data_IF_268361227097
#
_entry.id   IF_268361227097
#
_cell.length_a   1.000
_cell.length_b   1.000
_cell.length_c   1.000
_cell.angle_alpha   90.00
_cell.angle_beta   90.00
_cell.angle_gamma   90.00
#
_symmetry.space_group_name_H-M   'P 1'
#
loop_
_entity.id
_entity.type
_entity.pdbx_description
1 polymer ?
#
# COMPACT_ATOMS: atom_id res chain seq x y z
N UNK A 1 -11.78 -11.11 13.63
CA UNK A 1 -11.38 -9.99 13.30
C UNK A 1 -11.19 -10.15 11.63
N UNK A 2 -11.30 -8.91 10.74
CA UNK A 2 -10.98 -8.35 9.46
C UNK A 2 -9.64 -7.20 9.30
N UNK A 3 -8.24 -7.75 8.89
CA UNK A 3 -7.69 -7.22 9.11
C UNK A 3 -7.71 -5.68 7.87
N UNK A 4 -7.29 -4.58 8.27
CA UNK A 4 -7.46 -3.75 7.71
C UNK A 4 -6.43 -3.52 6.12
N UNK A 5 -6.74 -3.85 4.79
CA UNK A 5 -6.20 -3.58 3.91
C UNK A 5 -5.25 -2.64 3.63
N UNK A 6 -3.97 -3.28 2.84
CA UNK A 6 -2.87 -2.23 2.93
C UNK A 6 -2.85 -1.79 1.40
N UNK A 7 -2.80 -0.43 1.49
CA UNK A 7 -2.92 0.43 0.21
C UNK A 7 -1.64 0.46 -0.09
N UNK A 8 -1.04 -0.18 -1.30
CA UNK A 8 0.25 0.76 -1.82
C UNK A 8 0.20 1.42 -3.25
N UNK A 9 1.12 2.51 -3.03
CA UNK A 9 1.02 3.17 -4.14
C UNK A 9 2.91 2.90 -4.60
N UNK A 10 2.65 3.07 -5.96
CA UNK A 10 4.10 2.22 -6.93
C UNK A 10 4.27 3.51 -7.98
N UNK A 11 5.27 3.64 -8.71
CA UNK A 11 5.83 4.25 -9.45
C UNK A 11 6.79 3.81 -10.92
N UNK A 12 8.01 4.14 -10.39
CA UNK A 12 9.15 3.53 -11.21
C UNK A 12 10.02 3.31 -10.80
N UNK A 13 10.13 3.31 -9.22
CA UNK A 13 11.53 2.77 -8.94
C UNK A 13 11.35 1.13 -7.87
N UNK A 14 11.45 0.48 -8.99
CA UNK A 14 11.47 -0.80 -8.87
C UNK A 14 12.36 -1.41 -6.99
N UNK A 15 13.73 -1.03 -6.88
CA UNK A 15 14.60 -1.38 -5.72
C UNK A 15 13.76 -1.29 -4.32
N UNK A 16 13.06 0.52 -4.29
CA UNK A 16 12.17 0.46 -3.47
C UNK A 16 10.91 -0.14 -3.47
N UNK A 17 10.36 -0.52 -4.03
CA UNK A 17 9.14 -1.12 -3.99
C UNK A 17 9.41 -2.56 -3.61
N UNK A 18 10.46 -3.24 -4.52
CA UNK A 18 11.16 -4.40 -3.64
C UNK A 18 10.79 -4.62 -2.46
N UNK A 19 12.08 -3.55 -1.58
CA UNK A 19 12.36 -4.07 -0.14
C UNK A 19 11.20 -3.46 0.45
N UNK A 20 10.17 -2.12 -0.01
CA UNK A 20 8.73 -2.06 0.75
C UNK A 20 7.99 -3.75 1.04
N UNK A 21 7.48 -4.07 -0.19
CA UNK A 21 6.94 -5.33 -0.59
C UNK A 21 7.63 -6.40 0.38
N UNK A 22 8.92 -6.40 0.32
CA UNK A 22 9.50 -8.01 1.23
C UNK A 22 9.34 -7.84 2.75
N UNK A 23 9.32 -6.46 3.08
CA UNK A 23 9.44 -5.78 4.31
C UNK A 23 8.22 -5.98 4.91
N UNK A 24 7.22 -6.05 3.97
CA UNK A 24 5.64 -5.87 4.20
C UNK A 24 5.19 -7.79 4.25
N UNK A 25 5.99 -8.39 3.64
CA UNK A 25 5.30 -9.88 3.47
C UNK A 25 6.47 -10.69 4.85
N UNK A 26 7.29 -9.95 5.56
CA UNK A 26 7.81 -10.32 6.99
C UNK A 26 7.09 -9.70 8.23
N UNK A 27 6.23 -8.90 7.89
CA UNK A 27 5.34 -8.47 8.80
C UNK A 27 4.52 -9.83 9.43
N UNK A 28 4.09 -9.24 10.57
CA UNK A 28 2.66 -10.61 11.32
C UNK A 28 1.46 -9.56 10.87
N UNK A 29 0.38 -11.03 10.76
CA UNK A 29 -0.48 -10.54 10.07
C UNK A 29 -0.70 -10.06 8.58
N UNK A 30 0.59 -10.32 7.24
CA UNK A 30 0.83 -10.12 6.12
C UNK A 30 0.10 -11.23 5.78
N UNK A 31 -0.03 -12.38 5.76
CA UNK A 31 -0.46 -13.69 5.44
C UNK A 31 -1.97 -13.47 5.51
N UNK A 32 -2.75 -13.01 6.06
CA UNK A 32 -3.83 -12.50 6.47
C UNK A 32 -4.27 -11.21 6.70
N UNK A 33 -3.79 -10.15 5.77
CA UNK A 33 -3.91 -8.92 4.82
C UNK A 33 -4.12 -9.11 3.68
N UNK A 34 -4.88 -8.31 3.11
CA UNK A 34 -5.45 -7.85 1.80
C UNK A 34 -4.19 -7.14 1.67
N UNK A 35 -3.90 -7.12 0.18
CA UNK A 35 -2.94 -6.18 -0.75
C UNK A 35 -3.10 -5.21 -2.13
N UNK A 36 -3.55 -4.59 -1.77
CA UNK A 36 -4.02 -3.32 -2.90
C UNK A 36 -2.73 -2.17 -3.43
N UNK A 37 -2.60 -2.36 -4.65
CA UNK A 37 -1.67 -2.07 -5.15
C UNK A 37 -1.87 -0.95 -6.56
N UNK A 38 -1.08 0.07 -6.30
CA UNK A 38 -1.93 1.06 -7.24
C UNK A 38 -0.75 1.57 -7.85
N UNK A 39 -0.40 1.09 -9.17
CA UNK A 39 0.53 1.66 -10.43
C UNK A 39 -0.02 2.66 -10.96
N UNK A 40 1.10 3.68 -11.14
CA UNK A 40 0.78 5.18 -12.12
C UNK A 40 1.09 4.68 -13.08
N UNK A 41 0.58 5.13 -14.08
CA UNK A 41 0.90 5.45 -15.68
C UNK A 41 2.46 6.27 -15.72
N UNK A 42 3.22 6.22 -16.80
CA UNK A 42 4.69 6.78 -17.31
C UNK A 42 4.12 7.71 -17.80
N UNK A 43 4.64 8.89 -16.65
CA UNK A 43 4.73 10.42 -17.17
C UNK A 43 5.63 10.49 -18.23
N UNK A 44 6.10 10.06 -18.82
CA UNK A 44 7.40 10.09 -20.13
C UNK A 44 7.40 9.15 -20.86
N UNK A 45 7.74 8.75 -22.18
CA UNK A 45 7.77 7.64 -22.58
C UNK A 45 9.43 6.72 -21.87
N UNK A 46 10.02 8.01 -21.78
CA UNK A 46 11.45 7.44 -21.18
C UNK A 46 11.08 6.67 -19.75
N UNK A 47 9.69 6.85 -19.06
CA UNK A 47 9.76 5.92 -17.76
C UNK A 47 8.71 4.69 -17.96
N UNK A 48 8.21 4.39 -19.36
CA UNK A 48 7.52 3.53 -19.88
C UNK A 48 8.53 2.35 -19.35
N UNK A 49 9.76 1.92 -19.29
CA UNK A 49 10.59 0.66 -19.31
C UNK A 49 10.76 0.44 -17.84
N UNK A 50 10.61 1.72 -16.99
CA UNK A 50 11.01 1.51 -15.29
C UNK A 50 9.88 1.04 -14.73
N UNK A 51 8.10 1.76 -15.54
CA UNK A 51 7.21 1.55 -15.16
C UNK A 51 6.45 -0.28 -14.88
N UNK A 52 7.09 -0.34 -16.62
CA UNK A 52 6.76 -1.78 -17.35
C UNK A 52 7.84 -2.81 -16.27
N UNK A 53 8.61 -2.63 -15.37
CA UNK A 53 9.77 -3.31 -14.34
C UNK A 53 9.12 -3.85 -13.26
N UNK A 54 8.51 -2.21 -12.74
CA UNK A 54 7.76 -2.28 -11.32
C UNK A 54 6.56 -3.69 -11.25
N UNK A 55 5.71 -2.76 -12.90
CA UNK A 55 4.48 -3.80 -12.98
C UNK A 55 4.83 -5.42 -13.06
N UNK A 56 5.74 -5.91 -13.91
CA UNK A 56 6.13 -7.14 -13.78
C UNK A 56 6.35 -7.68 -12.75
N UNK A 57 7.26 -7.32 -11.68
CA UNK A 57 7.48 -7.43 -10.70
C UNK A 57 6.41 -7.41 -9.99
N UNK A 58 5.44 -6.60 -9.45
CA UNK A 58 4.28 -6.58 -8.69
C UNK A 58 3.25 -7.97 -8.93
N UNK A 59 3.27 -8.32 -10.42
CA UNK A 59 2.39 -9.77 -10.54
C UNK A 59 3.03 -11.02 -10.16
N UNK A 60 4.59 -10.66 -9.34
CA UNK A 60 5.05 -11.62 -8.95
C UNK A 60 4.83 -11.79 -7.44
N UNK A 61 4.02 -10.93 -6.40
CA UNK A 61 3.94 -10.72 -5.31
C UNK A 61 2.83 -11.81 -4.56
N UNK A 62 3.59 -12.67 -3.80
CA UNK A 62 2.65 -13.69 -2.98
C UNK A 62 3.04 -12.97 -1.48
N UNK A 63 2.57 -14.38 -0.23
CA UNK A 63 2.44 -13.86 0.99
C UNK A 63 1.62 -12.83 1.43
N UNK A 64 0.48 -12.81 0.80
CA UNK A 64 -1.08 -12.26 0.95
C UNK A 64 -1.86 -12.51 1.10
N UNK A 65 -3.04 -12.28 2.01
CA UNK A 65 -3.98 -13.11 1.39
C UNK A 65 -4.75 -13.29 0.05
N UNK A 66 -4.50 -11.83 -0.45
CA UNK A 66 -5.12 -11.63 -1.72
C UNK A 66 -4.28 -10.55 -2.31
N UNK A 67 -3.84 -10.36 -3.39
CA UNK A 67 -3.15 -9.12 -3.87
C UNK A 67 -3.75 -9.02 -5.49
N UNK A 68 -4.08 -7.29 -5.14
CA UNK A 68 -4.96 -6.96 -6.21
C UNK A 68 -4.19 -5.36 -7.03
N UNK A 69 -3.53 -5.56 -8.41
CA UNK A 69 -3.05 -4.35 -8.93
C UNK A 69 -3.79 -3.64 -9.67
N UNK A 70 -4.00 -2.58 -9.29
CA UNK A 70 -4.75 -1.49 -10.25
C UNK A 70 -3.59 -0.77 -11.11
N UNK A 71 -3.69 -0.59 -11.98
CA UNK A 71 -2.63 -0.25 -12.94
C UNK A 71 -3.24 1.10 -13.63
N UNK A 72 -2.60 2.18 -13.86
CA UNK A 72 -2.91 3.75 -14.47
C UNK A 72 -2.44 3.51 -15.70
N UNK A 73 -3.45 3.63 -16.76
CA UNK A 73 -2.94 3.65 -18.02
C UNK A 73 -2.32 5.31 -18.36
N UNK A 74 -2.13 6.25 -17.64
CA UNK A 74 -1.44 7.65 -17.56
C UNK A 74 -1.08 7.77 -16.27
N UNK A 75 0.00 8.57 -16.43
CA UNK A 75 0.50 9.55 -14.63
C UNK A 75 -0.39 10.24 -14.82
N UNK A 76 -1.34 9.67 -13.08
CA UNK A 76 -2.11 11.14 -12.85
C UNK A 76 -1.48 11.68 -11.82
N UNK A 77 -0.14 11.17 -11.44
CA UNK A 77 0.40 12.58 -10.44
C UNK A 77 0.00 11.59 -9.01
N UNK A 78 1.01 11.83 -7.64
CA UNK A 78 0.99 11.11 -6.33
C UNK A 78 -0.23 11.46 -5.71
N UNK A 79 -0.92 12.63 -5.94
CA UNK A 79 -1.95 13.07 -5.03
C UNK A 79 -3.13 12.88 -5.30
N UNK A 80 -3.34 12.86 -7.03
CA UNK A 80 -4.87 11.77 -7.58
C UNK A 80 -4.65 10.49 -7.29
N UNK A 81 -3.88 10.05 -6.86
CA UNK A 81 -3.55 8.41 -7.79
C UNK A 81 -3.72 8.01 -6.17
N UNK A 82 -3.57 8.75 -4.61
CA UNK A 82 -3.67 8.71 -3.65
C UNK A 82 -5.08 9.06 -3.30
N UNK A 83 -5.98 10.00 -3.59
CA UNK A 83 -7.14 10.64 -3.56
C UNK A 83 -7.74 9.47 -3.92
N UNK A 84 -8.08 8.85 -5.10
CA UNK A 84 -8.82 8.17 -5.93
C UNK A 84 -8.43 6.38 -5.11
N UNK A 85 -7.35 6.43 -4.83
CA UNK A 85 -6.93 4.70 -4.03
C UNK A 85 -7.75 4.79 -2.54
N UNK A 86 -7.21 5.39 -1.74
CA UNK A 86 -7.70 5.76 -0.28
C UNK A 86 -9.63 5.48 -0.58
N UNK A 87 -9.72 6.67 -1.39
CA UNK A 87 -11.45 6.55 -1.52
C UNK A 87 -11.98 5.59 -1.80
N UNK A 88 -11.49 4.82 -2.60
CA UNK A 88 -11.93 3.71 -3.02
C UNK A 88 -12.17 2.43 -2.66
N UNK A 89 -10.88 2.41 -2.18
CA UNK A 89 -10.42 1.29 -0.60
C UNK A 89 -11.52 1.41 0.93
N UNK A 90 -11.17 2.63 1.28
CA UNK A 90 -11.62 2.65 2.74
C UNK A 90 -13.08 2.93 2.46
N UNK A 91 -13.91 3.17 1.27
CA UNK A 91 -15.38 3.37 1.36
C UNK A 91 -15.84 1.80 1.31
N UNK A 92 -14.75 1.04 0.61
CA UNK A 92 -15.23 -0.28 0.88
C UNK A 92 -15.22 -1.26 2.13
N UNK A 93 -13.81 -0.77 2.99
CA UNK A 93 -13.81 -1.97 4.08
C UNK A 93 -13.80 -1.04 5.82
N UNK A 94 -14.34 0.36 5.11
CA UNK A 94 -14.60 1.22 6.16
C UNK A 94 -12.54 1.45 6.98
N UNK A 95 -11.81 0.66 6.85
CA UNK A 95 -10.70 1.28 7.49
C UNK A 95 -8.98 0.38 6.24
N UNK A 96 -8.20 0.82 6.57
CA UNK A 96 -6.93 1.12 5.42
C UNK A 96 -5.86 1.32 6.01
N UNK A 97 -4.68 0.85 5.49
CA UNK A 97 -3.14 1.13 6.13
C UNK A 97 -2.35 1.57 4.77
N UNK A 98 -1.78 3.07 4.42
CA UNK A 98 -1.55 3.84 3.21
C UNK A 98 -0.06 3.81 3.45
N UNK A 99 0.90 3.09 2.27
CA UNK A 99 2.12 2.85 2.20
C UNK A 99 2.60 3.25 0.74
N UNK A 100 3.88 4.06 0.85
CA UNK A 100 4.13 4.23 -0.61
C UNK A 100 5.36 3.35 -0.67
N UNK A 101 6.36 3.66 -1.77
CA UNK A 101 7.11 2.49 -2.53
C UNK A 101 8.24 2.47 -1.93
N UNK A 102 8.53 3.44 -0.61
CA UNK A 102 10.01 3.51 -0.51
C UNK A 102 9.87 3.68 1.37
N UNK A 103 8.99 2.67 1.82
CA UNK A 103 9.06 2.58 2.85
C UNK A 103 9.54 1.29 3.38
N UNK A 104 9.95 1.06 4.97
CA UNK A 104 10.43 0.14 5.45
C UNK A 104 10.34 -0.25 6.70
N UNK A 105 9.53 -0.95 6.88
CA UNK A 105 8.59 -1.53 7.82
C UNK A 105 9.25 -2.77 8.82
N UNK A 106 9.03 -1.98 10.22
CA UNK A 106 9.24 -3.36 11.09
C UNK A 106 8.82 -4.28 11.06
N UNK A 107 8.88 -5.70 11.54
CA UNK A 107 7.94 -6.80 10.94
C UNK A 107 6.87 -7.37 12.66
N UNK A 108 6.54 -5.66 13.19
CA UNK A 108 5.46 -5.94 13.89
C UNK A 108 4.38 -4.83 13.46
N UNK A 109 5.11 -3.80 12.62
CA UNK A 109 4.32 -2.92 11.82
C UNK A 109 2.89 -2.80 11.64
N UNK A 110 2.18 -3.84 10.46
CA UNK A 110 1.20 -4.23 10.78
C UNK A 110 -0.04 -4.76 11.77
N UNK A 111 0.87 -5.17 12.44
CA UNK A 111 0.20 -6.07 13.92
C UNK A 111 -0.24 -4.49 15.01
N UNK A 112 1.08 -3.41 14.50
CA UNK A 112 0.43 -2.07 15.63
C UNK A 112 -0.33 -1.56 14.98
N UNK A 113 -0.70 -1.41 13.33
CA UNK A 113 -1.64 -0.50 12.87
C UNK A 113 -3.25 -1.35 13.05
N UNK A 114 -2.96 -2.77 12.93
CA UNK A 114 -4.34 -3.29 13.39
C UNK A 114 -4.95 -2.99 14.47
N UNK A 115 -4.13 -3.29 15.86
CA UNK A 115 -4.30 -3.08 16.91
C UNK A 115 -4.91 -1.72 17.49
N UNK A 116 -3.92 -0.73 16.89
CA UNK A 116 -4.12 0.49 17.30
C UNK A 116 -5.88 1.25 16.35
N UNK A 117 -5.36 0.73 15.27
CA UNK A 117 -7.13 0.68 13.96
C UNK A 117 -8.13 0.56 14.59
N UNK A 118 -7.69 -0.92 15.64
CA UNK A 118 -9.50 -1.35 16.54
C UNK A 118 -9.77 -0.96 17.75
N UNK A 119 -8.76 -0.20 18.17
CA UNK A 119 -8.40 -0.07 19.90
C UNK A 119 -9.13 1.67 19.65
N UNK A 120 -8.70 2.09 18.52
CA UNK A 120 -9.33 3.99 18.38
C UNK A 120 -10.36 4.10 17.54
N UNK A 121 -11.35 2.95 16.84
CA UNK A 121 -12.48 2.82 16.30
C UNK A 121 -13.41 3.80 16.53
N UNK A 122 -13.62 4.46 17.82
CA UNK A 122 -14.91 5.19 18.84
C UNK A 122 -14.25 6.53 18.76
N UNK A 123 -13.00 6.61 18.53
CA UNK A 123 -12.52 8.02 19.40
C UNK A 123 -12.90 9.25 18.53
N UNK A 124 -13.52 9.42 18.33
CA UNK A 124 -13.98 11.17 17.81
C UNK A 124 -12.65 11.74 17.40
N UNK A 125 -12.31 12.05 18.50
CA UNK A 125 -10.87 12.82 18.29
C UNK A 125 -9.72 12.64 17.72
N UNK A 126 -9.66 10.99 17.33
CA UNK A 126 -8.71 10.66 16.51
C UNK A 126 -8.77 10.77 15.00
N UNK A 127 -7.51 11.61 14.27
CA UNK A 127 -7.37 11.46 13.17
C UNK A 127 -6.98 10.60 12.42
N UNK A 128 -5.95 9.95 12.44
CA UNK A 128 -5.08 8.96 12.03
C UNK A 128 -4.17 8.31 13.19
N UNK A 129 -3.33 6.70 12.76
CA UNK A 129 -2.88 6.50 13.74
C UNK A 129 -1.30 6.40 12.10
N UNK A 130 -0.58 6.63 13.04
CA UNK A 130 0.69 7.16 12.12
C UNK A 130 1.96 5.75 11.95
N UNK A 131 2.71 5.26 11.57
CA UNK A 131 3.70 4.60 11.92
C UNK A 131 4.93 5.22 11.77
N UNK A 132 4.95 6.60 12.10
CA UNK A 132 6.49 7.65 11.83
C UNK A 132 6.11 8.53 13.08
N UNK A 133 7.48 8.82 14.11
CA UNK A 133 7.49 9.66 14.91
C UNK A 133 7.61 11.08 14.42
N UNK A 134 7.37 12.53 14.45
CA UNK A 134 7.94 13.14 13.91
C UNK A 134 8.78 14.06 15.29
#
# INVERSE_FOLDING_TARGET
MNYAPIVLFTYNRLWHTKQTVEDLQKNLFAQESELFIFSDGPKTEKDEPKVKEVREYLKTIKGFKKVEIIERDRNWGLANNIIDGVTRIVNEYGKIIVLEDDMVTSPYFLKFMNLALNFYENNEKGMHISGYMF
#
